data_IF_800993548823
#
_entry.id   IF_800993548823
#
_cell.length_a   1.000
_cell.length_b   1.000
_cell.length_c   1.000
_cell.angle_alpha   90.00
_cell.angle_beta   90.00
_cell.angle_gamma   90.00
#
_symmetry.space_group_name_H-M   'P 1'
#
loop_
_entity.id
_entity.type
_entity.pdbx_description
1 polymer ?
#
# COMPACT_ATOMS: atom_id res chain seq x y z
N UNK A 1 18.48 5.24 4.62
CA UNK A 1 17.71 5.34 5.93
C UNK A 1 15.98 5.83 5.27
N UNK A 2 15.11 4.06 5.43
CA UNK A 2 14.10 4.40 5.11
C UNK A 2 13.29 4.40 6.51
N UNK A 3 13.34 5.45 7.28
CA UNK A 3 13.09 5.33 8.31
C UNK A 3 11.61 5.60 8.55
N UNK A 4 10.00 5.35 9.87
CA UNK A 4 9.44 6.13 9.79
C UNK A 4 9.50 7.84 9.57
N UNK A 5 10.34 8.52 10.04
CA UNK A 5 9.82 10.45 9.85
C UNK A 5 10.44 9.86 8.14
N UNK A 6 11.46 9.65 7.34
CA UNK A 6 11.48 10.03 6.42
C UNK A 6 10.16 9.35 5.00
N UNK A 7 9.52 8.30 6.27
CA UNK A 7 8.61 7.81 5.08
C UNK A 7 7.07 8.70 5.17
N UNK A 8 7.14 9.27 6.28
CA UNK A 8 6.11 10.71 6.43
C UNK A 8 6.18 11.65 5.38
N UNK A 9 7.78 11.89 5.43
CA UNK A 9 8.22 13.28 4.96
C UNK A 9 8.00 13.16 3.66
N UNK A 10 7.77 11.91 2.67
CA UNK A 10 7.69 11.42 1.73
C UNK A 10 6.35 11.82 1.26
N UNK A 11 5.50 11.12 2.14
CA UNK A 11 3.84 11.33 1.60
C UNK A 11 3.29 12.61 1.70
N UNK A 12 4.09 13.92 2.72
CA UNK A 12 3.69 15.01 3.07
C UNK A 12 4.00 15.71 1.89
N UNK A 13 5.11 15.32 1.21
CA UNK A 13 5.93 16.19 0.32
C UNK A 13 5.32 16.23 -1.06
N UNK A 14 4.99 14.48 -1.30
CA UNK A 14 5.34 14.23 -2.57
C UNK A 14 3.60 14.15 -2.78
N UNK A 15 3.00 14.95 -4.17
CA UNK A 15 1.67 15.23 -4.77
C UNK A 15 1.31 13.49 -4.63
N UNK A 16 -0.05 13.85 -4.20
CA UNK A 16 -0.92 12.51 -4.05
C UNK A 16 -1.02 11.43 -4.95
N UNK A 17 -1.03 12.05 -6.16
CA UNK A 17 -1.38 11.64 -7.73
C UNK A 17 -0.13 11.04 -8.02
N UNK A 18 0.70 10.74 -7.27
CA UNK A 18 2.21 10.13 -7.27
C UNK A 18 2.52 9.00 -6.06
N UNK A 19 1.75 9.32 -5.24
CA UNK A 19 1.96 8.37 -3.91
C UNK A 19 0.70 7.84 -3.94
N UNK A 20 -0.42 7.65 -4.39
CA UNK A 20 -1.52 7.02 -4.31
C UNK A 20 -1.56 5.81 -5.16
N UNK A 21 -1.17 5.99 -6.79
CA UNK A 21 -1.06 4.68 -7.61
C UNK A 21 0.18 3.69 -6.71
N UNK A 22 0.93 3.96 -5.80
CA UNK A 22 2.00 3.07 -5.17
C UNK A 22 1.19 2.11 -4.07
N UNK A 23 0.86 3.16 -3.63
CA UNK A 23 -0.02 2.79 -2.19
C UNK A 23 -1.12 1.71 -2.31
N UNK A 24 -2.62 2.60 -3.27
CA UNK A 24 -3.56 1.87 -3.46
C UNK A 24 -4.10 1.10 -4.91
N UNK A 25 -2.67 0.52 -6.00
CA UNK A 25 -2.75 0.06 -6.80
C UNK A 25 -3.86 -1.12 -7.11
N UNK A 26 -4.61 -1.47 -8.30
CA UNK A 26 -5.05 -3.02 -8.23
C UNK A 26 -3.93 -3.56 -9.16
N UNK A 27 -4.10 -4.90 -7.83
CA UNK A 27 -3.02 -6.09 -8.58
C UNK A 27 -3.57 -7.20 -9.34
N UNK A 28 -3.28 -7.70 -10.49
CA UNK A 28 -3.58 -8.56 -11.61
C UNK A 28 -3.05 -9.78 -10.73
N UNK A 29 -1.87 -10.16 -9.97
CA UNK A 29 -1.19 -11.10 -9.37
C UNK A 29 -0.85 -10.81 -8.29
N UNK A 30 0.15 -11.75 -7.71
CA UNK A 30 0.76 -11.66 -6.47
C UNK A 30 1.58 -11.31 -6.22
N UNK A 31 2.66 -10.97 -7.23
CA UNK A 31 4.02 -10.02 -7.38
C UNK A 31 3.10 -8.76 -7.49
N UNK A 32 3.19 -7.99 -8.52
CA UNK A 32 1.86 -7.31 -8.27
C UNK A 32 1.56 -6.47 -6.39
N UNK A 33 0.97 -7.52 -5.95
CA UNK A 33 0.47 -7.34 -4.29
C UNK A 33 1.46 -7.35 -3.39
N UNK A 34 2.22 -7.68 -3.35
CA UNK A 34 3.77 -8.27 -2.87
C UNK A 34 4.83 -7.00 -3.14
N UNK A 35 4.31 -5.89 -4.09
CA UNK A 35 5.41 -5.22 -4.72
C UNK A 35 4.33 -3.86 -3.79
N UNK A 36 3.13 -3.91 -3.73
CA UNK A 36 1.68 -3.04 -3.27
C UNK A 36 2.30 -3.17 -1.77
N UNK A 37 2.30 -4.48 -1.02
CA UNK A 37 2.90 -4.46 0.59
C UNK A 37 4.34 -3.84 0.78
N UNK A 38 5.16 -3.96 -0.02
CA UNK A 38 6.27 -3.57 0.42
C UNK A 38 6.79 -1.89 0.15
N UNK A 39 5.60 -1.31 -0.68
CA UNK A 39 5.97 0.07 -0.93
C UNK A 39 6.14 0.99 0.02
N UNK A 40 6.16 0.85 1.83
CA UNK A 40 6.49 1.57 2.75
C UNK A 40 7.33 0.35 3.77
N UNK A 41 8.42 -0.30 2.69
CA UNK A 41 9.60 -1.01 3.33
C UNK A 41 9.21 -1.71 4.85
N UNK A 42 8.23 -2.58 5.26
CA UNK A 42 7.68 -2.84 6.57
C UNK A 42 8.82 -3.09 7.30
N UNK A 43 9.79 -3.95 7.00
CA UNK A 43 10.77 -4.53 7.72
C UNK A 43 11.72 -3.28 8.25
N UNK A 44 12.03 -2.16 7.99
CA UNK A 44 12.50 -0.99 8.18
C UNK A 44 11.65 0.04 8.52
N UNK A 45 10.15 0.66 8.28
CA UNK A 45 9.67 1.22 9.01
C UNK A 45 9.04 1.11 9.90
N UNK A 46 8.47 0.03 10.17
CA UNK A 46 7.43 -0.05 11.80
C UNK A 46 7.49 -1.59 12.62
N UNK A 47 7.64 -2.60 11.37
CA UNK A 47 7.97 -3.80 11.43
C UNK A 47 9.02 -4.18 12.43
N UNK A 48 8.81 -3.91 13.95
CA UNK A 48 10.07 -4.14 14.44
C UNK A 48 10.30 -5.77 14.72
N UNK A 49 10.96 -6.64 15.11
CA UNK A 49 11.29 -8.01 15.79
C UNK A 49 10.36 -8.78 16.82
N UNK A 50 9.69 -7.74 17.57
CA UNK A 50 8.79 -7.97 18.51
C UNK A 50 7.55 -7.23 18.05
N UNK A 51 6.20 -8.07 17.69
CA UNK A 51 4.86 -7.70 17.78
C UNK A 51 4.23 -7.74 19.28
N UNK A 52 4.16 -5.63 19.31
CA UNK A 52 3.47 -5.59 20.75
C UNK A 52 1.77 -6.07 20.80
N UNK A 53 1.27 -5.56 22.25
CA UNK A 53 -0.31 -5.60 22.00
C UNK A 53 -0.50 -4.28 21.34
N UNK A 54 -1.91 -4.32 20.76
CA UNK A 54 -2.04 -3.49 20.00
C UNK A 54 -3.21 -2.38 20.71
N UNK A 55 -3.14 -2.42 22.04
CA UNK A 55 -3.43 -1.64 22.80
C UNK A 55 -2.03 -0.83 23.37
N UNK A 56 -1.15 -1.20 23.91
CA UNK A 56 -0.34 -0.81 23.96
C UNK A 56 0.97 0.20 22.62
N UNK A 57 0.77 -0.48 21.50
CA UNK A 57 0.72 0.35 20.12
C UNK A 57 -0.19 1.62 20.13
N UNK A 58 -1.73 1.57 20.55
CA UNK A 58 -2.11 2.62 20.75
C UNK A 58 -2.08 3.70 21.93
N UNK A 59 -1.64 2.79 23.15
CA UNK A 59 -0.79 4.09 24.20
C UNK A 59 -0.05 4.99 23.80
N UNK A 60 1.15 4.21 22.75
CA UNK A 60 2.14 5.07 22.45
C UNK A 60 1.98 5.79 21.23
N UNK A 61 0.95 6.28 20.32
CA UNK A 61 0.51 6.83 19.42
C UNK A 61 -0.29 7.90 19.85
N UNK A 62 -1.30 7.59 21.21
CA UNK A 62 -1.90 8.51 22.33
C UNK A 62 -0.72 9.67 22.67
N UNK A 63 0.10 9.00 22.78
CA UNK A 63 0.73 10.17 23.46
C UNK A 63 1.95 11.07 22.61
N UNK A 64 2.00 10.75 21.24
CA UNK A 64 2.24 11.95 20.45
C UNK A 64 1.63 12.13 20.00
N UNK A 65 1.47 13.82 19.89
CA UNK A 65 0.77 14.51 19.29
C UNK A 65 0.45 14.29 18.08
N UNK A 66 1.06 14.42 17.12
CA UNK A 66 0.71 14.14 15.82
C UNK A 66 0.19 13.10 15.78
N UNK A 67 0.36 11.66 16.31
CA UNK A 67 0.07 10.22 15.73
C UNK A 67 -1.42 10.10 16.72
N UNK A 68 -1.92 10.80 17.83
CA UNK A 68 -2.78 10.75 18.47
C UNK A 68 -3.78 12.01 17.11
N UNK A 69 -4.19 13.18 16.98
CA UNK A 69 -4.36 13.38 15.66
C UNK A 69 -4.97 12.55 14.43
N UNK A 70 -3.79 12.41 13.62
CA UNK A 70 -3.83 11.32 13.16
C UNK A 70 -4.76 10.42 13.18
N UNK A 71 -4.72 9.35 13.57
CA UNK A 71 -5.63 8.39 14.74
C UNK A 71 -7.07 9.22 14.80
N UNK A 72 -7.14 9.79 15.29
CA UNK A 72 -8.56 10.69 15.61
C UNK A 72 -9.25 11.11 14.14
N UNK A 73 -8.09 11.84 13.26
CA UNK A 73 -8.55 11.70 11.82
C UNK A 73 -9.16 10.34 11.04
N UNK A 74 -8.85 9.87 10.91
CA UNK A 74 -8.72 7.81 10.44
C UNK A 74 -10.03 7.66 10.91
N UNK A 75 -9.91 7.63 12.39
CA UNK A 75 -11.53 7.35 12.84
C UNK A 75 -12.45 7.83 12.46
N UNK A 76 -12.90 9.43 12.65
CA UNK A 76 -13.45 10.09 11.69
C UNK A 76 -14.02 9.92 10.15
N UNK A 77 -13.03 9.62 9.25
CA UNK A 77 -13.16 9.25 7.99
C UNK A 77 -13.31 8.09 7.70
N UNK A 78 -12.71 7.14 8.37
CA UNK A 78 -13.27 6.30 7.43
C UNK A 78 -13.71 5.42 8.80
N UNK A 79 -14.59 5.74 9.61
CA UNK A 79 -15.53 4.79 10.57
C UNK A 79 -16.62 4.31 9.38
N UNK A 80 -16.85 2.52 9.89
CA UNK A 80 -18.13 2.46 8.64
C UNK A 80 -19.43 2.75 9.13
N UNK A 81 -19.70 3.10 8.13
CA UNK A 81 -21.35 4.00 8.20
C UNK A 81 -22.23 2.74 7.01
N UNK A 82 -23.01 1.45 8.02
CA UNK A 82 -23.63 0.69 7.10
C UNK A 82 -25.04 0.90 6.37
N UNK A 83 -25.62 2.44 6.76
CA UNK A 83 -26.28 2.65 5.71
C UNK A 83 -25.88 3.55 4.56
N UNK A 84 -24.92 3.94 4.32
CA UNK A 84 -23.98 4.54 3.54
C UNK A 84 -23.95 4.23 2.48
N UNK A 85 -23.75 4.06 0.62
CA UNK A 85 -23.33 3.40 -0.43
C UNK A 85 -22.51 2.73 -0.53
N UNK A 86 -21.26 3.97 -0.23
CA UNK A 86 -19.95 3.35 -0.19
C UNK A 86 -19.83 2.92 1.38
N UNK A 87 -20.23 2.60 1.92
CA UNK A 87 -19.94 2.20 3.94
C UNK A 87 -19.21 3.66 4.37
N UNK A 88 -18.83 4.64 3.87
CA UNK A 88 -18.02 5.41 4.33
C UNK A 88 -18.62 6.96 4.66
N UNK A 89 -18.64 7.73 5.70
CA UNK A 89 -18.56 8.98 6.08
C UNK A 89 -19.05 9.63 5.07
N UNK A 90 -20.47 10.48 4.70
CA UNK A 90 -20.51 11.41 3.90
C UNK A 90 -20.14 10.64 2.11
N UNK A 91 -19.89 9.61 2.23
CA UNK A 91 -19.52 8.69 0.80
C UNK A 91 -18.02 9.39 0.37
N UNK A 92 -17.55 9.81 1.27
CA UNK A 92 -16.17 10.28 0.53
C UNK A 92 -15.18 9.31 0.89
N UNK A 93 -14.61 9.00 -0.01
CA UNK A 93 -13.71 7.71 -0.07
C UNK A 93 -12.31 8.12 0.02
N UNK A 94 -12.05 9.79 -0.34
CA UNK A 94 -10.79 10.42 -0.56
C UNK A 94 -10.52 11.02 0.88
N UNK A 95 -11.34 11.37 1.51
CA UNK A 95 -11.57 11.95 3.23
C UNK A 95 -10.28 10.81 3.87
N UNK A 96 -11.04 9.26 3.73
CA UNK A 96 -10.42 7.82 4.36
C UNK A 96 -9.18 7.39 3.81
N UNK A 97 -9.13 7.54 2.19
CA UNK A 97 -7.39 7.43 1.80
C UNK A 97 -6.22 8.09 2.40
N UNK A 98 -6.86 9.22 2.66
CA UNK A 98 -5.87 10.98 3.36
C UNK A 98 -5.50 10.53 4.63
N UNK A 99 -6.67 10.41 5.14
CA UNK A 99 -6.55 9.61 6.57
C UNK A 99 -5.51 8.47 7.12
N UNK A 100 -6.16 7.19 6.09
CA UNK A 100 -5.10 6.30 6.06
C UNK A 100 -3.62 6.94 5.71
N UNK A 101 -3.26 7.47 4.79
CA UNK A 101 -1.90 7.93 4.44
C UNK A 101 -1.40 8.62 5.14
N UNK A 102 -2.12 9.53 6.25
CA UNK A 102 -1.28 10.21 7.92
C UNK A 102 -1.14 9.65 8.66
N UNK A 103 -1.26 8.07 8.78
CA UNK A 103 -1.16 7.34 9.60
C UNK A 103 0.82 6.41 9.05
N UNK A 104 0.97 6.96 7.95
CA UNK A 104 2.18 5.78 7.65
C UNK A 104 3.28 6.57 8.10
N UNK A 105 3.86 5.94 9.46
CA UNK A 105 5.31 6.68 9.67
C UNK A 105 4.79 7.01 11.25
N UNK A 106 3.62 6.69 11.69
CA UNK A 106 3.36 6.57 12.91
C UNK A 106 3.67 5.34 13.79
N UNK A 107 3.17 5.37 15.38
CA UNK A 107 3.08 4.00 15.81
C UNK A 107 2.10 3.53 15.06
N UNK A 108 1.14 3.56 14.64
CA UNK A 108 -0.34 2.64 14.05
C UNK A 108 -0.15 3.03 13.07
N UNK A 109 0.96 2.47 11.87
CA UNK A 109 1.42 2.35 10.85
C UNK A 109 0.83 1.55 10.15
N UNK A 110 -0.61 1.24 9.14
CA UNK A 110 -1.21 0.35 9.08
C UNK A 110 -0.76 -0.15 7.29
N UNK A 111 -0.80 -1.36 7.50
CA UNK A 111 -0.12 -2.15 6.04
C UNK A 111 -0.98 -3.47 5.54
N UNK A 112 -0.88 -3.72 4.37
CA UNK A 112 -1.08 -4.63 3.77
C UNK A 112 -0.31 -6.56 4.70
N UNK A 113 -1.65 -6.93 5.12
CA UNK A 113 -0.98 -8.16 5.96
C UNK A 113 -0.31 -9.16 5.24
N UNK A 114 -1.43 -9.37 3.87
CA UNK A 114 -0.97 -10.27 3.07
C UNK A 114 -0.26 -9.88 1.48
N UNK A 115 -0.30 -10.74 0.68
CA UNK A 115 0.61 -10.46 -0.60
C UNK A 115 -0.84 -11.10 -1.72
N UNK A 116 -2.43 -10.89 -1.31
CA UNK A 116 -3.68 -11.70 -2.10
C UNK A 116 -4.04 -10.38 -2.86
N UNK A 117 -4.08 -10.42 -4.20
CA UNK A 117 -4.13 -10.00 -5.44
C UNK A 117 -5.89 -9.19 -5.27
N UNK A 118 -6.68 -9.65 -4.90
CA UNK A 118 -7.92 -9.74 -4.94
C UNK A 118 -8.65 -9.32 -3.62
N UNK A 119 -8.40 -10.03 -2.19
CA UNK A 119 -8.43 -9.64 -1.02
C UNK A 119 -7.56 -8.82 0.07
N UNK A 120 -8.09 -7.40 -0.10
CA UNK A 120 -7.52 -6.53 0.68
C UNK A 120 -7.68 -6.71 1.75
N UNK A 121 -6.27 -6.93 2.83
CA UNK A 121 -6.89 -7.07 3.70
C UNK A 121 -5.59 -6.55 4.68
N UNK A 122 -5.66 -5.71 5.41
CA UNK A 122 -5.20 -4.25 5.77
C UNK A 122 -5.07 -4.46 7.88
N UNK A 123 -3.77 -4.35 8.25
CA UNK A 123 -3.72 -5.01 9.77
C UNK A 123 -2.67 -3.81 10.21
N UNK A 124 -1.85 -3.90 11.33
CA UNK A 124 -1.44 -2.92 12.47
C UNK A 124 -0.70 -4.12 12.77
N UNK A 125 0.97 -3.63 13.22
CA UNK A 125 1.99 -4.86 13.46
C UNK A 125 1.59 -5.30 14.63
N UNK A 126 0.71 -5.42 15.18
CA UNK A 126 0.06 -5.98 16.36
C UNK A 126 -0.37 -7.38 17.22
N UNK A 127 -0.87 -7.46 18.25
CA UNK A 127 -1.28 -8.79 18.64
C UNK A 127 -2.70 -8.28 19.49
N UNK A 128 -3.47 -9.52 19.89
CA UNK A 128 -4.92 -9.06 20.89
C UNK A 128 -4.77 -10.53 21.76
N UNK A 129 -3.53 -11.19 21.72
CA UNK A 129 -3.63 -12.19 22.34
C UNK A 129 -2.82 -12.17 23.56
N UNK A 130 -3.55 -12.66 25.03
CA UNK A 130 -2.85 -12.76 25.92
C UNK A 130 -3.45 -11.20 26.59
N UNK A 131 -4.57 -10.33 26.69
CA UNK A 131 -4.53 -8.99 26.89
C UNK A 131 -5.95 -9.20 27.82
N UNK A 132 -5.86 -10.48 28.47
CA UNK A 132 -6.81 -11.06 29.32
C UNK A 132 -8.29 -9.64 29.38
N UNK A 133 -8.69 -8.88 30.28
CA UNK A 133 -10.16 -8.47 30.19
C UNK A 133 -10.29 -7.54 29.38
N UNK A 134 -9.01 -7.10 28.52
CA UNK A 134 -8.72 -6.21 27.58
C UNK A 134 -8.83 -6.39 26.09
N UNK A 135 -9.18 -8.05 26.31
CA UNK A 135 -9.27 -9.06 24.73
C UNK A 135 -10.39 -7.89 23.70
N UNK A 136 -11.16 -7.87 23.92
CA UNK A 136 -12.56 -7.07 23.34
C UNK A 136 -12.19 -5.74 23.01
N UNK A 137 -11.74 -5.09 23.71
CA UNK A 137 -11.70 -3.63 23.67
C UNK A 137 -10.15 -3.51 22.22
N UNK A 138 -9.05 -4.59 22.59
CA UNK A 138 -7.95 -4.44 21.45
C UNK A 138 -8.57 -4.99 20.12
N UNK A 139 -9.46 -6.04 20.39
CA UNK A 139 -9.73 -6.51 18.71
C UNK A 139 -10.92 -5.61 17.79
N UNK A 140 -11.89 -4.90 19.29
CA UNK A 140 -12.72 -3.52 18.26
C UNK A 140 -11.25 -2.69 17.57
N UNK A 141 -10.49 -2.42 18.42
CA UNK A 141 -9.20 -1.48 18.05
C UNK A 141 -8.50 -1.66 16.67
N UNK A 142 -8.41 -3.37 16.81
CA UNK A 142 -7.82 -3.70 15.43
C UNK A 142 -8.72 -4.07 14.62
N UNK A 143 -10.14 -4.28 14.44
CA UNK A 143 -10.97 -4.64 13.40
C UNK A 143 -11.24 -3.03 13.27
N UNK A 144 -10.97 -1.77 13.20
CA UNK A 144 -11.05 -0.79 12.63
C UNK A 144 -10.26 -0.94 11.74
N UNK A 145 -9.73 -1.69 11.78
CA UNK A 145 -8.15 -1.58 10.35
C UNK A 145 -8.26 -3.20 9.72
N UNK A 146 -8.65 -4.42 10.16
CA UNK A 146 -8.93 -5.38 9.37
C UNK A 146 -10.42 -5.66 8.91
N UNK A 147 -11.13 -5.01 9.23
CA UNK A 147 -12.69 -5.09 9.09
C UNK A 147 -13.04 -4.13 8.74
N UNK A 148 -12.50 -3.06 8.44
CA UNK A 148 -13.50 -1.95 7.48
C UNK A 148 -13.86 -1.90 6.34
N UNK A 149 -15.40 -1.77 5.77
CA UNK A 149 -15.42 -1.77 4.67
C UNK A 149 -15.38 -0.73 4.00
N UNK A 150 -15.38 0.52 4.94
CA UNK A 150 -15.03 1.82 4.09
C UNK A 150 -13.63 1.63 3.51
N UNK A 151 -12.39 1.33 4.27
CA UNK A 151 -11.30 1.71 4.00
C UNK A 151 -10.74 0.51 2.59
N UNK A 152 -11.78 -0.93 2.72
CA UNK A 152 -11.44 -1.56 1.44
C UNK A 152 -12.84 -1.15 0.61
N UNK A 153 -13.36 -0.61 0.37
CA UNK A 153 -13.74 -0.10 -0.60
C UNK A 153 -13.70 1.39 -1.38
N UNK A 154 -13.17 1.94 -0.82
CA UNK A 154 -12.00 3.21 -1.10
C UNK A 154 -10.81 2.70 -1.45
N UNK A 155 -10.25 1.77 -0.89
CA UNK A 155 -8.70 1.54 -2.02
C UNK A 155 -8.98 0.68 -2.98
N UNK A 156 -10.18 -0.31 -3.26
CA UNK A 156 -10.83 -1.48 -4.04
C UNK A 156 -11.24 -0.33 -5.08
N UNK A 157 -11.97 1.24 -5.32
CA UNK A 157 -12.58 2.35 -5.85
C UNK A 157 -11.20 3.21 -6.74
N UNK A 158 -10.32 3.56 -6.04
CA UNK A 158 -9.12 4.25 -6.12
C UNK A 158 -8.05 3.33 -7.30
N UNK A 159 -7.97 1.99 -6.90
CA UNK A 159 -7.29 0.86 -7.83
C UNK A 159 -8.44 0.72 -9.26
N UNK A 160 -9.39 0.92 -9.26
CA UNK A 160 -10.42 0.49 -10.44
C UNK A 160 -10.53 2.01 -11.73
N UNK A 161 -10.52 3.78 -10.87
CA UNK A 161 -10.82 4.24 -11.00
C UNK A 161 -9.40 4.95 -11.81
N UNK A 162 -7.92 4.48 -11.40
CA UNK A 162 -6.59 4.65 -11.77
C UNK A 162 -6.31 4.55 -13.64
N UNK A 163 -7.51 3.71 -13.98
CA UNK A 163 -6.69 3.49 -15.13
C UNK A 163 -7.00 4.09 -16.88
N UNK A 164 -7.79 5.91 -16.30
CA UNK A 164 -7.48 6.84 -17.32
C UNK A 164 -6.37 7.62 -16.83
N UNK A 165 -5.80 7.42 -15.96
CA UNK A 165 -4.68 9.31 -16.30
C UNK A 165 -3.27 8.56 -16.87
N UNK A 166 -3.24 8.42 -18.00
CA UNK A 166 -2.34 8.94 -18.36
C UNK A 166 -1.09 9.98 -17.86
N UNK A 167 -0.52 10.16 -17.12
CA UNK A 167 0.16 11.51 -16.66
C UNK A 167 1.01 11.88 -17.60
N UNK A 168 0.65 12.95 -18.34
CA UNK A 168 1.64 13.24 -19.65
C UNK A 168 3.60 13.71 -18.74
N UNK A 169 4.14 12.54 -18.85
CA UNK A 169 5.34 12.34 -19.08
C UNK A 169 5.73 14.03 -20.21
N UNK A 170 5.77 14.80 -19.44
CA UNK A 170 6.14 16.10 -20.08
C UNK A 170 7.87 15.79 -20.79
N UNK A 171 8.15 15.16 -21.56
CA UNK A 171 9.88 14.82 -22.09
C UNK A 171 10.02 16.21 -22.84
N UNK A 172 11.19 16.72 -22.40
CA UNK A 172 12.36 18.11 -22.70
C UNK A 172 12.10 17.65 -24.35
N UNK A 173 11.71 18.88 -24.97
CA UNK A 173 12.02 19.04 -26.34
C UNK A 173 13.54 19.27 -26.59
N UNK A 174 13.67 18.36 -27.06
CA UNK A 174 15.56 18.57 -27.56
C UNK A 174 15.17 18.95 -29.37
N UNK A 175 15.45 19.96 -29.89
CA UNK A 175 15.45 20.47 -30.78
C UNK A 175 16.91 19.63 -31.33
N UNK A 176 16.97 19.27 -32.36
CA UNK A 176 18.24 19.26 -33.47
C UNK A 176 17.29 19.03 -34.95
N UNK A 177 17.95 19.72 -35.96
CA UNK A 177 18.05 20.41 -37.17
C UNK A 177 18.65 19.11 -38.42
N UNK A 178 17.89 18.96 -39.47
CA UNK A 178 18.87 18.60 -40.88
C UNK A 178 18.60 16.80 -41.07
N UNK A 179 18.06 16.47 -41.76
CA UNK A 179 17.90 16.83 -43.27
C UNK A 179 17.50 15.51 -44.26
N UNK A 180 16.64 14.90 -44.77
CA UNK A 180 16.58 14.18 -46.16
C UNK A 180 17.05 13.16 -46.19
N UNK A 181 16.29 12.25 -47.14
CA UNK A 181 15.66 11.21 -47.39
C UNK A 181 15.89 9.65 -47.21
N UNK A 182 15.02 8.66 -47.33
CA UNK A 182 14.34 7.63 -47.21
C UNK A 182 15.32 6.77 -48.84
N UNK A 183 13.96 5.13 -48.93
CA UNK A 183 14.06 4.56 -48.00
C UNK A 183 14.28 2.82 -48.56
N UNK A 184 14.60 1.81 -47.36
CA UNK A 184 13.58 0.87 -47.67
C UNK A 184 13.78 -0.48 -46.72
N UNK A 185 12.68 -1.32 -46.74
CA UNK A 185 12.37 -2.59 -46.01
C UNK A 185 12.07 -3.02 -44.81
N UNK A 186 10.74 -3.40 -44.42
CA UNK A 186 10.64 -3.65 -43.40
C UNK A 186 10.55 -5.48 -43.99
N UNK A 187 10.30 -6.59 -42.76
CA UNK A 187 10.80 -7.36 -41.89
C UNK A 187 10.90 -8.74 -42.31
N UNK A 188 11.93 -9.60 -42.18
CA UNK A 188 11.82 -10.95 -42.66
C UNK A 188 10.95 -11.84 -41.32
N UNK A 189 10.64 -12.42 -41.50
CA UNK A 189 9.78 -13.41 -40.30
C UNK A 189 11.00 -14.71 -39.65
N UNK A 190 10.62 -14.72 -38.28
CA UNK A 190 10.91 -15.45 -37.14
C UNK A 190 11.11 -17.09 -37.57
N UNK A 191 12.20 -17.75 -36.98
CA UNK A 191 12.48 -18.56 -37.38
C UNK A 191 11.59 -20.08 -36.50
N UNK A 192 11.32 -21.23 -36.86
CA UNK A 192 10.34 -21.71 -36.11
C UNK A 192 10.91 -22.22 -34.72
N UNK A 193 9.63 -22.63 -33.72
CA UNK A 193 10.55 -23.22 -32.73
C UNK A 193 10.41 -24.41 -32.71
N UNK A 194 11.65 -24.82 -31.84
CA UNK A 194 12.19 -26.02 -31.62
C UNK A 194 11.59 -26.27 -29.78
N UNK A 195 10.40 -27.33 -29.98
CA UNK A 195 10.07 -27.48 -28.55
C UNK A 195 11.53 -28.10 -27.57
N UNK A 196 11.72 -27.41 -26.50
CA UNK A 196 12.71 -28.20 -25.52
C UNK A 196 12.18 -28.80 -24.53
N UNK A 197 12.32 -30.16 -23.58
CA UNK A 197 11.82 -31.13 -22.77
C UNK A 197 11.91 -30.53 -21.84
N UNK A 198 10.38 -31.17 -20.42
CA UNK A 198 9.94 -30.96 -19.44
C UNK A 198 11.12 -30.90 -18.55
N UNK A 199 11.41 -30.59 -17.41
CA UNK A 199 11.80 -30.52 -16.12
C UNK A 199 10.98 -30.34 -15.18
N UNK A 200 10.59 -30.47 -13.90
CA UNK A 200 9.73 -29.97 -12.87
C UNK A 200 10.87 -29.16 -11.84
N UNK A 201 10.34 -28.50 -11.59
CA UNK A 201 10.75 -27.31 -10.53
C UNK A 201 9.22 -27.09 -9.69
N UNK A 202 9.83 -27.44 -8.29
CA UNK A 202 9.15 -27.47 -7.20
C UNK A 202 9.74 -26.04 -6.57
N UNK A 203 8.76 -25.29 -6.07
CA UNK A 203 9.72 -23.43 -5.44
C UNK A 203 10.30 -24.18 -4.39
N UNK A 204 11.50 -24.15 -4.31
CA UNK A 204 12.21 -23.74 -3.16
C UNK A 204 11.62 -22.26 -2.69
N UNK A 205 10.62 -22.00 -1.65
CA UNK A 205 10.52 -21.19 -0.74
C UNK A 205 11.86 -20.38 0.19
N UNK A 206 13.16 -19.56 -0.58
CA UNK A 206 14.15 -19.03 -0.16
C UNK A 206 13.38 -17.99 0.49
N UNK A 207 13.85 -17.54 1.69
CA UNK A 207 13.58 -16.41 2.51
C UNK A 207 14.08 -15.73 1.57
N UNK A 208 13.83 -14.22 1.27
CA UNK A 208 14.74 -12.99 0.83
C UNK A 208 15.27 -13.09 2.07
N UNK A 209 16.64 -12.46 1.47
CA UNK A 209 18.09 -12.03 2.41
C UNK A 209 17.73 -11.52 3.56
N UNK A 210 17.92 -10.78 4.82
CA UNK A 210 17.70 -9.89 5.90
C UNK A 210 18.05 -8.26 4.92
N UNK A 211 16.99 -7.72 4.66
CA UNK A 211 16.90 -7.08 4.31
C UNK A 211 17.52 -5.76 5.57
N UNK A 212 19.23 -5.07 4.59
CA UNK A 212 19.82 -3.84 5.79
C UNK A 212 19.68 -2.79 5.73
N UNK A 213 18.45 -2.21 6.77
CA UNK A 213 18.05 -1.53 7.10
C UNK A 213 19.11 -0.50 7.22
N UNK A 214 19.67 0.52 6.22
CA UNK A 214 20.70 2.31 6.05
C UNK A 214 20.04 3.10 6.14
#
# INVERSE_FOLDING_TARGET
>A
MFSSQALRQFFERVPWELTYPLLFCSCPDQACAERRRRTIVPSCSHQERHRPGCLELRHACRSDALCRSRLADFHMNCQMTPHTATSCPHDNYHGCLVSYVGLIGSDVTPNYSDSSPSNISLSLWCGCRGTGSQEQECDAFHRDFTHNSCLKNAIQSFGYGSEGGILPVTEPSSTFLGGGPSPLSSPNPPPPYTAAPSNPWTPLVSSPPAQTCR
#
